data_IF_472976553707
#
_entry.id   IF_472976553707
#
_cell.length_a   1.000
_cell.length_b   1.000
_cell.length_c   1.000
_cell.angle_alpha   90.00
_cell.angle_beta   90.00
_cell.angle_gamma   90.00
#
_symmetry.space_group_name_H-M   'P 1'
#
loop_
_entity.id
_entity.type
_entity.pdbx_description
1 polymer ?
#
# COMPACT_ATOMS: atom_id res chain seq x y z
N UNK A 1 -10.42 29.14 -40.88
CA UNK A 1 -9.79 28.56 -40.29
C UNK A 1 -10.91 27.50 -39.19
N UNK A 2 -10.73 26.86 -38.50
CA UNK A 2 -11.37 26.08 -37.37
C UNK A 2 -10.60 25.95 -36.26
N UNK A 3 -11.31 26.95 -35.17
CA UNK A 3 -10.48 27.04 -33.91
C UNK A 3 -10.42 25.71 -33.28
N UNK A 4 -8.78 25.39 -32.62
CA UNK A 4 -8.09 24.05 -31.88
C UNK A 4 -9.61 24.25 -30.73
N UNK A 5 -9.48 22.42 -30.34
CA UNK A 5 -10.25 22.16 -29.24
C UNK A 5 -9.26 21.49 -28.09
N UNK A 6 -9.25 22.51 -27.33
CA UNK A 6 -8.19 22.59 -25.41
C UNK A 6 -8.78 21.07 -25.19
N UNK A 7 -8.36 20.33 -25.02
CA UNK A 7 -9.19 18.97 -24.35
C UNK A 7 -8.69 17.96 -24.00
N UNK A 8 -7.99 17.27 -25.34
CA UNK A 8 -7.49 15.50 -24.27
C UNK A 8 -6.25 14.91 -24.29
N UNK A 9 -5.19 15.62 -24.57
CA UNK A 9 -3.77 15.40 -24.69
C UNK A 9 -2.69 14.92 -23.08
N UNK A 10 -3.15 16.14 -22.47
CA UNK A 10 -3.02 16.65 -20.46
C UNK A 10 -3.19 15.00 -20.03
N UNK A 11 -4.80 15.18 -19.88
CA UNK A 11 -5.24 14.21 -19.03
C UNK A 11 -4.96 12.48 -19.06
N UNK A 12 -5.04 11.81 -20.48
CA UNK A 12 -4.40 11.07 -20.92
C UNK A 12 -2.86 10.60 -20.34
N UNK A 13 -1.80 11.69 -20.49
CA UNK A 13 -0.71 11.45 -20.42
C UNK A 13 -0.12 11.42 -18.63
N UNK A 14 -0.82 12.22 -18.35
CA UNK A 14 -0.71 12.36 -16.84
C UNK A 14 -1.27 11.46 -15.65
N UNK A 15 -2.48 10.53 -16.91
CA UNK A 15 -3.11 9.48 -16.35
C UNK A 15 -2.14 8.13 -16.74
N UNK A 16 -1.69 8.16 -17.74
CA UNK A 16 -0.89 6.84 -17.97
C UNK A 16 0.31 7.00 -16.96
N UNK A 17 1.41 8.13 -16.99
CA UNK A 17 2.58 8.29 -15.92
C UNK A 17 1.92 7.68 -14.75
N UNK A 18 0.52 8.29 -14.50
CA UNK A 18 0.24 7.75 -12.63
C UNK A 18 0.62 6.25 -12.52
N UNK A 19 -0.84 5.56 -13.88
CA UNK A 19 -0.85 4.37 -14.20
C UNK A 19 0.67 3.22 -13.98
N UNK A 20 1.26 3.94 -14.47
CA UNK A 20 3.02 3.34 -14.97
C UNK A 20 3.48 3.54 -13.41
N UNK A 21 3.42 4.28 -12.51
CA UNK A 21 4.09 3.96 -11.72
C UNK A 21 3.59 3.80 -10.29
N UNK A 22 1.80 3.21 -10.60
CA UNK A 22 1.31 2.34 -9.94
C UNK A 22 1.92 0.80 -10.17
N UNK A 23 2.24 0.35 -11.43
CA UNK A 23 2.39 -0.11 -11.69
C UNK A 23 4.09 -1.28 -11.14
N UNK A 24 4.86 -0.15 -10.86
CA UNK A 24 6.41 -0.18 -10.30
C UNK A 24 6.33 0.03 -9.31
N UNK A 25 5.44 0.69 -8.59
CA UNK A 25 5.22 0.21 -6.88
C UNK A 25 4.65 -0.82 -6.10
N UNK A 26 3.68 -1.52 -7.57
CA UNK A 26 3.46 -3.02 -7.08
C UNK A 26 4.43 -3.90 -7.35
N UNK A 27 5.55 -4.07 -8.25
CA UNK A 27 6.88 -4.53 -8.00
C UNK A 27 7.47 -4.39 -7.25
N UNK A 28 7.84 -3.31 -6.70
CA UNK A 28 8.73 -2.67 -5.31
C UNK A 28 8.23 -2.94 -4.38
N UNK A 29 7.09 -3.52 -4.23
CA UNK A 29 6.29 -3.47 -2.74
C UNK A 29 7.00 -5.40 -2.43
N UNK A 30 6.67 -6.04 -3.20
CA UNK A 30 7.36 -7.62 -2.82
C UNK A 30 8.80 -7.57 -2.50
N UNK A 31 10.00 -7.61 -3.39
CA UNK A 31 10.80 -7.74 -2.63
C UNK A 31 11.38 -6.86 -1.30
N UNK A 32 10.55 -5.63 -0.75
CA UNK A 32 10.45 -4.78 0.07
C UNK A 32 10.08 -5.69 1.13
N UNK A 33 8.95 -6.37 1.00
CA UNK A 33 8.05 -6.80 2.55
C UNK A 33 8.97 -8.47 2.66
N UNK A 34 9.81 -8.86 1.34
CA UNK A 34 10.28 -10.02 1.33
C UNK A 34 11.56 -9.74 2.93
N UNK A 35 12.20 -8.95 2.40
CA UNK A 35 13.46 -8.43 2.98
C UNK A 35 12.99 -8.09 4.36
N UNK A 36 11.84 -7.58 4.62
CA UNK A 36 11.77 -7.26 6.11
C UNK A 36 11.48 -8.59 7.15
N UNK A 37 11.20 -9.67 6.57
CA UNK A 37 10.95 -11.19 7.13
C UNK A 37 12.32 -11.28 8.04
N UNK A 38 11.49 -11.18 9.56
CA UNK A 38 12.80 -11.17 10.78
C UNK A 38 13.32 -10.08 11.24
N UNK A 39 12.82 -9.42 10.64
CA UNK A 39 13.56 -7.84 11.20
C UNK A 39 12.42 -7.38 12.17
N UNK A 40 13.40 -6.45 13.00
CA UNK A 40 12.10 -5.68 14.55
C UNK A 40 12.12 -4.91 14.27
N UNK A 41 10.46 -4.59 13.72
CA UNK A 41 9.87 -2.72 13.56
C UNK A 41 10.35 -1.77 14.67
N UNK A 42 10.92 -1.69 15.68
CA UNK A 42 11.12 -0.30 16.48
C UNK A 42 12.81 -0.52 16.31
N UNK A 43 13.35 -1.71 16.05
CA UNK A 43 14.55 -1.70 16.41
C UNK A 43 15.23 -0.09 15.87
N UNK A 44 15.40 0.03 14.85
CA UNK A 44 15.63 1.76 14.37
C UNK A 44 14.81 2.15 13.19
N UNK A 45 14.51 3.42 12.87
CA UNK A 45 13.60 4.04 12.11
C UNK A 45 14.66 4.06 10.92
N UNK A 46 13.13 3.60 9.61
CA UNK A 46 13.84 3.69 8.20
C UNK A 46 14.74 2.09 8.29
N UNK A 47 13.88 1.14 8.58
CA UNK A 47 14.19 -0.15 8.43
C UNK A 47 13.30 -0.92 7.27
N UNK A 48 13.52 -2.09 6.85
CA UNK A 48 12.94 -2.99 5.96
C UNK A 48 11.76 -3.20 6.16
N UNK A 49 11.61 -2.99 7.67
CA UNK A 49 9.90 -2.99 8.24
C UNK A 49 8.88 -1.84 8.25
N UNK A 50 9.49 -0.52 8.14
CA UNK A 50 9.51 0.69 8.11
C UNK A 50 9.19 0.73 6.09
N UNK A 51 10.24 0.44 5.79
CA UNK A 51 10.06 0.84 4.21
C UNK A 51 8.95 -0.17 3.52
N UNK A 52 8.57 -1.31 4.08
CA UNK A 52 7.66 -1.86 3.76
C UNK A 52 5.84 -1.93 3.59
N UNK A 53 6.50 -1.31 4.77
CA UNK A 53 4.75 -1.14 5.48
C UNK A 53 4.35 0.36 4.98
N UNK A 54 5.21 1.26 4.73
CA UNK A 54 5.41 2.90 3.49
C UNK A 54 4.92 2.11 2.37
N UNK A 55 5.69 1.29 1.88
CA UNK A 55 5.60 1.00 0.39
C UNK A 55 3.91 0.65 0.30
N UNK A 56 3.67 -0.19 0.96
CA UNK A 56 2.33 -0.63 1.34
C UNK A 56 1.05 0.13 1.18
N UNK A 57 1.20 1.17 2.37
CA UNK A 57 0.54 2.51 2.45
C UNK A 57 0.49 3.47 1.17
N UNK A 58 1.73 3.73 0.52
CA UNK A 58 1.69 3.97 -0.67
C UNK A 58 0.89 3.16 -2.01
N UNK A 59 1.09 2.16 -1.86
CA UNK A 59 0.16 1.34 -3.15
C UNK A 59 -0.92 1.49 -2.96
N UNK A 60 -1.80 1.30 -1.56
CA UNK A 60 -3.47 1.43 -1.07
C UNK A 60 -3.80 2.91 -1.64
N UNK A 61 -2.67 4.14 -1.82
CA UNK A 61 -3.73 5.43 -1.53
C UNK A 61 -3.01 5.77 -2.67
N UNK A 62 -2.38 5.30 -3.72
CA UNK A 62 -2.11 5.21 -4.86
C UNK A 62 -3.12 5.37 -5.91
N UNK A 63 -3.21 3.68 -5.18
CA UNK A 63 -4.30 2.69 -6.70
C UNK A 63 -5.95 3.44 -6.54
N UNK A 64 -5.77 3.78 -4.94
CA UNK A 64 -7.23 4.70 -4.61
C UNK A 64 -7.69 5.92 -4.78
N UNK A 65 -6.28 6.55 -5.31
CA UNK A 65 -6.59 7.66 -6.14
C UNK A 65 -7.00 7.67 -7.44
N UNK A 66 -5.64 6.75 -8.09
CA UNK A 66 -6.31 6.54 -10.01
C UNK A 66 -7.59 5.98 -9.87
N UNK A 67 -7.81 4.79 -8.95
CA UNK A 67 -9.04 4.06 -9.47
C UNK A 67 -10.57 5.01 -8.67
N UNK A 68 -10.64 6.01 -7.93
CA UNK A 68 -11.31 6.86 -7.66
C UNK A 68 -12.14 5.96 -6.72
N UNK A 69 -11.15 5.08 -5.45
CA UNK A 69 -11.75 4.97 -4.31
C UNK A 69 -10.90 3.66 -3.78
N UNK A 70 -11.40 4.05 -2.13
CA UNK A 70 -10.17 3.08 -1.13
C UNK A 70 -10.13 1.63 -1.37
N UNK A 71 -11.11 1.05 -2.52
CA UNK A 71 -11.61 -0.69 -2.44
C UNK A 71 -10.19 -1.05 -3.55
N UNK A 72 -10.21 0.48 -4.51
CA UNK A 72 -9.17 -0.26 -5.36
C UNK A 72 -7.99 -0.24 -4.77
N UNK A 73 -7.56 0.59 -3.78
CA UNK A 73 -6.29 0.65 -3.09
C UNK A 73 -6.24 -0.84 -2.06
N UNK A 74 -7.26 -1.29 -1.70
CA UNK A 74 -7.39 -2.85 -0.94
C UNK A 74 -6.76 -3.43 -1.92
N UNK A 75 -7.79 -3.83 -2.78
CA UNK A 75 -7.57 -4.83 -4.06
C UNK A 75 -6.26 -4.75 -4.46
N UNK A 76 -5.53 -3.72 -4.47
CA UNK A 76 -3.80 -3.82 -4.74
C UNK A 76 -3.25 -3.97 -4.25
N UNK A 77 -3.75 -4.04 -2.66
CA UNK A 77 -2.42 -4.37 -1.38
C UNK A 77 -2.89 -5.90 -1.31
N UNK A 78 -4.32 -6.31 -1.57
CA UNK A 78 -4.72 -8.01 -1.77
C UNK A 78 -3.54 -8.51 -2.51
N UNK A 79 -3.49 -7.85 -4.17
CA UNK A 79 -3.04 -8.16 -4.89
C UNK A 79 -1.77 -8.72 -4.92
N UNK A 80 -0.83 -7.63 -3.95
CA UNK A 80 0.57 -8.11 -3.75
C UNK A 80 0.65 -8.86 -2.40
N UNK A 81 -0.19 -8.49 -1.62
CA UNK A 81 0.71 -9.60 -0.56
C UNK A 81 -0.55 -11.02 -1.26
N UNK A 82 -0.71 -11.64 -2.53
CA UNK A 82 -1.24 -12.62 -2.82
C UNK A 82 -0.08 -13.57 -3.58
N UNK A 83 1.24 -12.69 -3.74
CA UNK A 83 2.21 -12.89 -4.47
C UNK A 83 3.50 -13.27 -3.61
N UNK A 84 3.45 -12.62 -2.28
CA UNK A 84 4.55 -12.89 -1.44
C UNK A 84 4.46 -14.22 -0.85
N UNK A 85 5.51 -14.61 -0.61
CA UNK A 85 6.03 -16.37 0.27
C UNK A 85 4.57 -16.25 1.88
N UNK A 86 4.51 -17.15 1.96
CA UNK A 86 3.48 -17.16 2.94
C UNK A 86 3.85 -16.90 4.61
N UNK A 87 5.18 -17.05 4.71
CA UNK A 87 5.91 -16.80 5.89
C UNK A 87 6.00 -15.50 5.84
N UNK A 88 6.07 -14.53 4.50
CA UNK A 88 6.60 -12.76 4.68
C UNK A 88 4.72 -12.55 4.53
N UNK A 89 3.81 -13.12 4.25
CA UNK A 89 2.73 -13.18 4.55
C UNK A 89 1.72 -13.16 6.35
N UNK A 90 2.45 -13.93 6.75
CA UNK A 90 2.22 -14.30 8.42
C UNK A 90 2.79 -12.99 9.27
N UNK A 91 4.18 -12.90 8.83
CA UNK A 91 5.28 -11.93 9.46
C UNK A 91 4.51 -10.21 9.83
N UNK A 92 4.06 -9.91 8.23
CA UNK A 92 3.75 -8.67 7.87
C UNK A 92 2.23 -8.08 8.73
N UNK A 93 1.39 -9.46 8.96
CA UNK A 93 0.44 -9.73 8.87
C UNK A 93 0.39 -8.90 10.69
N UNK A 94 1.24 -10.30 11.37
CA UNK A 94 1.90 -10.11 12.91
C UNK A 94 2.00 -8.56 13.36
N UNK A 95 2.98 -8.06 12.50
CA UNK A 95 3.06 -6.37 12.83
C UNK A 95 2.05 -5.54 12.65
N UNK A 96 1.24 -5.99 11.62
CA UNK A 96 0.17 -4.81 11.31
C UNK A 96 -1.15 -4.89 12.98
N UNK A 97 -1.02 -6.27 13.69
CA UNK A 97 -1.59 -6.51 14.76
C UNK A 97 -1.52 -5.48 15.48
N UNK A 98 0.15 -5.54 15.74
CA UNK A 98 1.05 -5.15 16.87
C UNK A 98 0.91 -3.68 16.61
N UNK A 99 0.91 -3.17 15.92
CA UNK A 99 0.48 -1.54 15.38
C UNK A 99 -0.93 -1.20 15.96
N UNK A 100 -1.72 -2.26 15.51
CA UNK A 100 -2.92 -1.81 15.87
C UNK A 100 -3.35 -1.67 17.34
N UNK A 101 -2.79 -2.84 18.07
CA UNK A 101 -2.81 -3.10 19.51
C UNK A 101 -2.21 -1.96 20.25
N UNK A 102 -0.66 -1.32 19.75
CA UNK A 102 -0.41 -0.23 20.65
C UNK A 102 -1.17 0.95 19.91
N UNK A 103 -1.82 1.51 19.30
CA UNK A 103 -2.80 2.57 18.82
C UNK A 103 -3.94 2.16 19.08
N UNK A 104 -4.45 1.98 20.11
CA UNK A 104 -5.48 1.95 20.34
C UNK A 104 -6.76 1.28 19.78
N UNK A 105 -6.36 0.42 18.93
CA UNK A 105 -7.65 -0.36 18.38
C UNK A 105 -8.61 -1.01 19.49
N UNK A 106 -7.36 -2.12 20.30
CA UNK A 106 -8.81 -2.76 20.62
C UNK A 106 -9.24 -2.26 21.70
N UNK A 107 -9.02 -0.98 22.96
CA UNK A 107 -9.67 -0.16 23.69
C UNK A 107 -10.76 0.32 23.26
N UNK A 108 -10.40 0.79 21.73
CA UNK A 108 -11.64 1.60 20.98
C UNK A 108 -12.98 0.49 20.88
N UNK A 109 -12.19 -0.80 20.58
CA UNK A 109 -13.75 -1.56 20.56
C UNK A 109 -14.06 -2.24 21.52
N UNK A 110 -13.38 -2.11 22.42
CA UNK A 110 -13.72 -2.70 24.30
C UNK A 110 -15.71 -2.58 24.20
N UNK A 111 -16.11 -1.30 23.99
CA UNK A 111 -17.73 -1.24 24.23
C UNK A 111 -18.19 -1.96 23.37
N UNK A 112 -18.12 -2.92 22.41
CA UNK A 112 -19.02 -3.58 21.21
C UNK A 112 -18.18 -5.11 21.58
N UNK A 113 -17.48 -5.34 22.56
CA UNK A 113 -17.10 -7.24 22.79
C UNK A 113 -17.78 -7.47 23.65
N UNK A 114 -18.61 -7.13 24.29
CA UNK A 114 -19.45 -7.42 25.56
C UNK A 114 -20.71 -7.68 25.35
#
# INVERSE_FOLDING_TARGET
MPIPRKGDSRGAADFTVATDDAARLADEVVPLIERAVGVQWYEHVGNDADLAALALCRLRRFKGGVRGGPAHGDAAVRDALSTIEPAALVWIASRAISYMDENGFPETLAPYAD
#
